data_IF_761576624233
#
_entry.id   IF_761576624233
#
_cell.length_a   1.000
_cell.length_b   1.000
_cell.length_c   1.000
_cell.angle_alpha   90.00
_cell.angle_beta   90.00
_cell.angle_gamma   90.00
#
_symmetry.space_group_name_H-M   'P 1'
#
loop_
_entity.id
_entity.type
_entity.pdbx_description
1 polymer ?
#
# COMPACT_ATOMS: atom_id res chain seq x y z
N UNK A 1 24.31 1.72 0.31
CA UNK A 1 23.17 3.04 -0.23
C UNK A 1 22.27 3.21 1.12
N UNK A 2 21.74 4.09 1.83
CA UNK A 2 20.36 4.14 2.34
C UNK A 2 18.99 5.04 1.48
N UNK A 3 18.48 3.41 1.91
CA UNK A 3 16.56 3.81 1.34
C UNK A 3 15.60 3.93 2.08
N UNK A 4 14.55 4.69 1.96
CA UNK A 4 13.26 4.75 2.78
C UNK A 4 12.14 3.89 2.39
N UNK A 5 12.04 3.00 3.12
CA UNK A 5 11.02 1.93 2.43
C UNK A 5 9.75 1.83 3.43
N UNK A 6 8.50 2.59 2.78
CA UNK A 6 7.49 2.42 3.64
C UNK A 6 6.47 1.42 3.33
N UNK A 7 6.06 0.63 4.67
CA UNK A 7 5.10 -0.75 4.89
C UNK A 7 3.59 -0.49 4.04
N UNK A 8 3.25 -1.64 3.79
CA UNK A 8 1.72 -1.62 3.11
C UNK A 8 1.05 -2.37 4.13
N UNK A 9 -0.25 -2.67 4.16
CA UNK A 9 -1.07 -3.14 5.01
C UNK A 9 -0.69 -4.55 5.46
N UNK A 10 -1.04 -5.21 6.54
CA UNK A 10 -0.44 -6.13 7.38
C UNK A 10 0.56 -5.70 8.25
N UNK A 11 1.19 -4.49 8.42
CA UNK A 11 2.42 -4.02 9.31
C UNK A 11 1.87 -3.51 10.27
N UNK A 12 0.35 -3.52 10.43
CA UNK A 12 -0.46 -2.45 12.05
C UNK A 12 -0.92 -3.50 12.64
N UNK A 13 -0.61 -2.99 14.32
CA UNK A 13 -0.58 -3.66 15.44
C UNK A 13 -1.34 -2.80 16.41
N UNK A 14 -1.94 -3.57 17.11
CA UNK A 14 -3.18 -3.21 18.48
C UNK A 14 -1.68 -2.06 19.11
N UNK A 15 -1.64 -0.94 19.28
CA UNK A 15 -1.10 0.00 20.31
C UNK A 15 -0.30 0.64 19.49
N UNK A 16 -0.03 0.66 18.00
CA UNK A 16 1.37 0.87 17.39
C UNK A 16 1.07 2.26 17.50
N UNK A 17 0.43 3.37 18.13
CA UNK A 17 0.44 4.82 17.95
C UNK A 17 0.56 5.42 19.60
N UNK A 18 0.37 4.39 20.63
CA UNK A 18 0.79 4.56 21.73
C UNK A 18 1.93 4.85 22.27
N UNK A 19 3.53 4.90 21.70
CA UNK A 19 4.49 5.31 22.19
C UNK A 19 4.85 6.62 21.55
N UNK A 20 3.95 6.90 20.76
CA UNK A 20 4.18 8.16 19.17
C UNK A 20 3.55 9.36 20.42
N UNK A 21 2.46 9.20 21.39
CA UNK A 21 1.63 10.32 22.50
C UNK A 21 2.43 10.80 22.68
N UNK A 22 3.36 10.54 23.58
CA UNK A 22 4.97 10.88 24.47
C UNK A 22 5.99 11.48 23.69
N UNK A 23 5.77 11.95 22.09
CA UNK A 23 5.87 12.82 21.12
C UNK A 23 5.37 13.78 20.92
N UNK A 24 5.95 15.14 21.54
CA UNK A 24 5.72 16.49 21.49
C UNK A 24 4.78 16.97 20.30
N UNK A 25 3.54 17.31 20.38
CA UNK A 25 2.57 17.72 19.32
C UNK A 25 2.05 16.40 18.23
N UNK A 26 2.61 14.89 18.49
CA UNK A 26 1.78 14.19 17.88
C UNK A 26 0.21 13.97 18.04
N UNK A 27 -0.25 13.83 19.30
CA UNK A 27 -1.48 13.90 19.55
C UNK A 27 -2.37 15.15 19.06
N UNK A 28 -1.68 16.38 18.96
CA UNK A 28 -2.83 17.57 18.08
C UNK A 28 -2.50 17.31 16.97
N UNK A 29 -1.59 16.25 16.23
CA UNK A 29 -1.40 16.65 14.70
C UNK A 29 -2.35 14.94 14.38
N UNK A 30 -2.31 14.23 15.22
CA UNK A 30 -3.51 13.04 15.03
C UNK A 30 -4.76 13.34 15.25
N UNK A 31 -5.39 14.21 16.13
CA UNK A 31 -6.63 14.97 16.20
C UNK A 31 -7.02 15.47 15.19
N UNK A 32 -5.76 16.32 14.42
CA UNK A 32 -6.18 16.89 12.91
C UNK A 32 -6.53 16.38 12.35
N UNK A 33 -5.86 15.05 11.70
CA UNK A 33 -6.04 14.11 10.98
C UNK A 33 -7.32 13.00 11.36
N UNK A 34 -7.65 13.02 12.26
CA UNK A 34 -9.06 12.16 12.63
C UNK A 34 -10.08 13.19 12.31
N UNK A 35 -9.88 14.48 12.10
CA UNK A 35 -10.95 15.59 11.44
C UNK A 35 -11.17 15.40 10.22
N UNK A 36 -9.81 15.20 9.25
CA UNK A 36 -9.66 15.51 8.07
C UNK A 36 -10.34 14.06 7.13
N UNK A 37 -9.87 13.04 8.04
CA UNK A 37 -10.16 11.60 7.68
C UNK A 37 -11.96 10.74 8.00
N UNK A 38 -12.42 11.72 9.34
CA UNK A 38 -13.38 11.14 9.67
C UNK A 38 -13.28 10.19 10.60
N UNK A 39 -12.13 9.61 11.41
CA UNK A 39 -11.77 8.60 12.07
C UNK A 39 -11.10 8.76 13.51
N UNK A 40 -11.22 8.35 14.08
CA UNK A 40 -10.66 9.04 15.22
C UNK A 40 -9.29 7.97 15.45
N UNK A 41 -8.00 8.42 14.84
CA UNK A 41 -6.87 8.11 14.44
C UNK A 41 -6.42 7.30 15.99
N UNK A 42 -6.58 8.35 17.14
CA UNK A 42 -5.98 8.97 18.30
C UNK A 42 -6.73 7.31 18.67
N UNK A 43 -7.82 6.96 19.04
CA UNK A 43 -8.46 5.53 19.70
C UNK A 43 -7.93 4.01 18.69
N UNK A 44 -8.24 4.80 17.46
CA UNK A 44 -7.91 3.33 16.45
C UNK A 44 -5.93 2.51 16.95
N UNK A 45 -5.34 3.95 16.92
CA UNK A 45 -3.99 3.48 17.10
C UNK A 45 -3.57 3.00 18.04
N UNK A 46 -3.88 3.42 19.37
CA UNK A 46 -3.70 2.80 20.78
C UNK A 46 -4.42 2.02 20.78
N UNK A 47 -5.88 2.07 21.40
CA UNK A 47 -6.75 1.27 22.12
C UNK A 47 -7.55 0.10 21.37
N UNK A 48 -7.92 0.45 20.24
CA UNK A 48 -8.71 -0.69 19.41
C UNK A 48 -7.98 -1.95 19.40
N UNK A 49 -8.50 -3.07 18.92
CA UNK A 49 -7.62 -4.28 18.67
C UNK A 49 -7.65 -4.82 17.44
N UNK A 50 -7.17 -5.97 17.32
CA UNK A 50 -6.50 -6.42 16.22
C UNK A 50 -7.49 -6.76 14.80
N UNK A 51 -8.85 -7.10 15.43
CA UNK A 51 -9.99 -6.79 14.51
C UNK A 51 -10.53 -5.73 13.75
N UNK A 52 -10.71 -4.74 14.92
CA UNK A 52 -10.62 -3.45 14.48
C UNK A 52 -10.00 -3.00 13.39
N UNK A 53 -8.60 -2.57 13.72
CA UNK A 53 -7.61 -2.47 12.45
C UNK A 53 -7.08 -3.48 11.66
N UNK A 54 -7.64 -4.47 11.22
CA UNK A 54 -7.90 -5.47 9.98
C UNK A 54 -8.49 -4.93 8.98
N UNK A 55 -9.66 -3.80 9.26
CA UNK A 55 -10.50 -3.64 8.88
C UNK A 55 -9.47 -2.22 7.33
N UNK A 56 -9.49 -2.75 6.42
CA UNK A 56 -9.21 -1.67 5.45
C UNK A 56 -9.26 -0.42 5.21
N UNK A 57 -10.58 0.14 5.58
CA UNK A 57 -10.65 1.70 5.92
C UNK A 57 -10.08 1.74 6.73
N UNK A 58 -9.80 1.07 8.29
CA UNK A 58 -8.71 1.74 9.61
C UNK A 58 -7.80 1.61 9.34
N UNK A 59 -7.08 0.14 8.79
CA UNK A 59 -5.74 0.00 8.78
C UNK A 59 -4.93 0.96 7.54
N UNK A 60 -5.56 1.46 6.53
CA UNK A 60 -4.35 2.17 5.53
C UNK A 60 -4.33 3.68 6.07
N UNK A 61 -5.22 4.86 6.53
CA UNK A 61 -4.92 5.75 6.79
C UNK A 61 -3.85 5.93 8.34
N UNK A 62 -4.17 5.00 9.02
CA UNK A 62 -3.22 4.09 10.25
C UNK A 62 -1.91 4.21 9.93
N UNK A 63 -1.21 2.99 9.26
CA UNK A 63 -0.17 3.22 8.35
C UNK A 63 0.60 4.55 8.04
N UNK A 64 -0.13 4.70 7.27
CA UNK A 64 0.47 5.73 6.53
C UNK A 64 0.67 7.07 7.86
N UNK A 65 -0.45 7.38 8.58
CA UNK A 65 -0.38 8.48 9.44
C UNK A 65 1.27 7.76 10.72
N UNK A 66 1.53 6.23 10.77
CA UNK A 66 2.58 5.94 11.99
C UNK A 66 3.72 6.23 10.67
N UNK A 67 3.73 5.69 9.48
CA UNK A 67 4.97 5.93 8.77
C UNK A 67 5.36 7.46 8.83
N UNK A 68 4.19 8.54 8.77
CA UNK A 68 4.91 9.70 8.32
C UNK A 68 5.47 10.21 9.97
N UNK A 69 4.64 10.38 10.82
CA UNK A 69 5.50 10.28 12.01
C UNK A 69 6.86 9.77 12.60
N UNK A 70 6.88 8.67 12.01
CA UNK A 70 8.08 8.30 12.11
C UNK A 70 9.24 8.57 11.27
N UNK A 71 8.76 8.65 10.24
CA UNK A 71 9.77 9.81 8.98
C UNK A 71 10.22 10.80 9.75
N UNK A 72 8.95 11.63 10.52
CA UNK A 72 9.42 12.96 10.89
C UNK A 72 10.49 12.62 12.01
N UNK A 73 10.17 11.50 12.64
CA UNK A 73 11.22 11.71 14.27
C UNK A 73 12.62 11.43 13.62
N UNK A 74 12.87 10.14 12.41
CA UNK A 74 13.90 9.71 11.86
C UNK A 74 14.74 10.88 11.49
N UNK A 75 14.26 11.42 10.66
CA UNK A 75 14.63 13.25 9.94
C UNK A 75 15.41 14.21 11.00
N UNK A 76 15.33 14.18 12.94
CA UNK A 76 15.23 14.78 13.77
C UNK A 76 17.01 14.64 14.66
N UNK A 77 17.17 12.77 14.01
CA UNK A 77 18.22 11.85 14.61
C UNK A 77 19.07 11.52 13.26
N UNK A 78 18.83 11.53 12.08
CA UNK A 78 19.83 11.00 11.10
C UNK A 78 19.47 12.10 10.00
N UNK A 79 20.59 12.49 9.46
CA UNK A 79 20.72 13.14 8.24
C UNK A 79 20.59 12.40 7.09
N UNK A 80 19.44 11.99 6.08
CA UNK A 80 19.33 11.23 4.90
C UNK A 80 19.50 12.54 3.90
N UNK A 81 20.57 11.47 3.09
CA UNK A 81 20.71 11.92 2.10
C UNK A 81 19.90 12.45 0.63
N UNK A 82 19.80 13.78 0.23
CA UNK A 82 19.02 13.86 -0.50
C UNK A 82 18.76 12.75 -1.54
N UNK A 83 19.58 12.54 -2.18
CA UNK A 83 19.21 11.47 -3.03
C UNK A 83 18.92 9.94 -2.79
N UNK A 84 18.62 9.68 -1.18
CA UNK A 84 18.27 8.23 -0.62
C UNK A 84 17.11 8.11 -1.64
N UNK A 85 16.52 6.92 -2.21
CA UNK A 85 15.28 6.51 -2.63
C UNK A 85 14.39 6.37 -1.93
N UNK A 86 13.23 6.44 -2.00
CA UNK A 86 12.45 6.19 -1.53
C UNK A 86 11.31 5.55 -1.88
N UNK A 87 10.78 4.60 -1.58
CA UNK A 87 9.86 3.41 -2.07
C UNK A 87 7.87 3.05 -1.38
N UNK A 88 7.39 2.63 -1.66
CA UNK A 88 6.53 2.59 -0.65
C UNK A 88 5.67 1.06 -0.92
N UNK A 89 4.88 0.14 -0.48
CA UNK A 89 4.33 -1.00 -0.67
C UNK A 89 2.54 -0.89 -0.49
N UNK A 90 1.92 -0.76 -2.06
CA UNK A 90 0.83 -0.28 -1.68
C UNK A 90 0.04 0.85 -1.18
N UNK A 91 -0.33 0.82 -0.42
CA UNK A 91 -0.93 2.12 0.53
C UNK A 91 0.53 2.63 0.80
N UNK A 92 1.88 2.05 1.30
CA UNK A 92 2.87 3.20 1.76
C UNK A 92 3.41 3.82 0.55
N UNK A 93 2.93 3.65 -1.02
CA UNK A 93 3.02 4.51 -1.91
C UNK A 93 2.80 5.76 -1.56
N UNK A 94 1.85 6.15 -1.00
CA UNK A 94 0.79 7.45 0.08
C UNK A 94 2.42 7.75 0.79
N UNK A 95 2.86 7.50 1.65
CA UNK A 95 3.89 7.74 2.76
C UNK A 95 5.28 7.61 1.53
N UNK A 96 5.28 7.19 0.81
CA UNK A 96 6.67 7.68 -0.01
C UNK A 96 6.54 8.89 -0.89
N UNK A 97 5.22 8.87 -1.69
CA UNK A 97 4.74 10.01 -2.27
C UNK A 97 5.02 11.37 -1.18
N UNK A 98 4.52 11.42 -0.08
CA UNK A 98 4.63 12.48 1.32
C UNK A 98 6.32 12.68 1.21
N UNK A 99 7.09 11.53 1.66
CA UNK A 99 8.29 11.84 1.73
C UNK A 99 9.13 12.69 0.61
N UNK A 100 8.52 12.11 -0.59
CA UNK A 100 9.42 12.59 -1.41
C UNK A 100 8.96 14.24 -2.08
N UNK A 101 7.90 14.98 -0.92
CA UNK A 101 7.38 16.11 -1.08
C UNK A 101 5.90 16.00 -2.07
N UNK A 102 5.78 14.84 -3.32
CA UNK A 102 4.90 14.56 -3.81
C UNK A 102 3.51 15.44 -3.64
N UNK A 103 3.05 14.60 -2.02
CA UNK A 103 1.56 15.29 -1.41
C UNK A 103 2.57 15.60 -0.36
N UNK A 104 1.38 16.70 0.26
CA UNK A 104 1.37 17.53 1.59
C UNK A 104 1.10 15.71 2.48
N UNK A 105 1.44 15.83 4.10
CA UNK A 105 1.68 14.59 5.30
C UNK A 105 -0.38 14.48 5.40
N UNK A 106 -0.98 15.64 5.71
CA UNK A 106 -2.29 16.09 5.27
C UNK A 106 -3.15 15.28 4.10
N UNK A 107 -2.90 15.40 3.29
CA UNK A 107 -2.89 14.55 1.57
C UNK A 107 -2.70 13.23 1.35
N UNK A 108 -1.55 12.75 2.45
CA UNK A 108 -1.44 11.29 2.33
C UNK A 108 -2.26 10.79 3.16
N UNK A 109 -2.58 11.02 4.00
CA UNK A 109 -3.21 10.69 5.41
C UNK A 109 -4.73 10.68 4.97
N UNK A 110 -5.02 11.43 4.37
CA UNK A 110 -6.56 11.95 3.81
C UNK A 110 -7.68 10.88 2.54
N UNK A 111 -6.20 11.28 1.81
CA UNK A 111 -6.31 9.75 0.71
C UNK A 111 -6.35 8.81 1.02
N UNK A 112 -5.65 8.44 2.01
CA UNK A 112 -5.19 7.06 2.69
C UNK A 112 -6.86 6.47 3.12
N UNK A 113 -7.32 7.37 3.99
CA UNK A 113 -8.90 7.14 4.32
C UNK A 113 -9.59 6.45 2.98
N UNK A 114 -9.45 8.02 2.38
CA UNK A 114 -10.71 7.62 0.71
C UNK A 114 -9.99 6.30 0.59
N UNK A 115 -9.03 6.12 0.06
CA UNK A 115 -9.02 4.85 -0.32
C UNK A 115 -9.47 3.54 0.04
N UNK A 116 -8.94 3.57 1.55
CA UNK A 116 -9.21 2.13 2.88
C UNK A 116 -10.81 2.35 2.28
N UNK A 117 -11.43 3.04 2.50
CA UNK A 117 -12.91 3.28 2.69
C UNK A 117 -13.36 2.48 1.38
N UNK A 118 -12.89 3.04 0.03
CA UNK A 118 -13.54 2.70 -1.04
C UNK A 118 -13.28 1.31 -1.65
N UNK A 119 -12.17 1.02 -0.98
CA UNK A 119 -11.72 -0.32 -1.40
C UNK A 119 -12.37 -1.44 -0.33
N UNK A 120 -12.67 -0.89 0.83
CA UNK A 120 -13.47 -1.85 1.81
C UNK A 120 -15.24 -2.11 1.13
N UNK A 121 -15.25 -0.80 0.36
CA UNK A 121 -16.50 -0.50 -0.32
C UNK A 121 -16.69 -1.80 -1.38
N UNK A 122 -15.60 -1.98 -2.27
CA UNK A 122 -15.30 -2.17 -3.31
C UNK A 122 -15.40 -3.91 -3.09
N UNK A 123 -15.00 -4.67 -2.00
CA UNK A 123 -14.70 -5.81 -1.46
C UNK A 123 -16.24 -6.50 -1.07
N UNK A 124 -17.09 -5.10 -0.94
CA UNK A 124 -18.45 -5.96 -0.05
C UNK A 124 -19.21 -6.33 -1.52
N UNK A 125 -19.05 -6.18 -2.27
CA UNK A 125 -19.57 -5.52 -3.86
C UNK A 125 -19.62 -7.36 -4.38
N UNK A 126 -18.70 -8.25 -4.10
CA UNK A 126 -18.89 -9.86 -4.40
C UNK A 126 -17.41 -10.40 -3.94
N UNK A 127 -17.77 -11.68 -3.34
CA UNK A 127 -17.15 -12.19 -2.59
C UNK A 127 -15.91 -12.80 -3.59
N UNK A 128 -14.62 -12.19 -3.61
CA UNK A 128 -13.32 -12.41 -3.88
C UNK A 128 -12.10 -12.06 -2.65
N UNK A 129 -11.21 -12.71 -2.79
CA UNK A 129 -9.93 -12.86 -2.05
C UNK A 129 -8.31 -12.87 -2.71
N UNK A 130 -7.47 -12.78 -1.72
CA UNK A 130 -5.96 -13.35 -1.98
C UNK A 130 -5.40 -14.47 -1.46
N UNK A 131 -4.16 -14.82 -2.62
CA UNK A 131 -3.28 -16.08 -2.32
C UNK A 131 -1.71 -15.81 -2.08
N UNK A 132 -1.41 -16.13 -1.40
CA UNK A 132 0.32 -15.91 -1.23
C UNK A 132 0.66 -16.98 -2.17
N UNK A 133 1.51 -17.31 -2.81
CA UNK A 133 2.19 -18.47 -4.21
C UNK A 133 3.38 -18.09 -3.89
N UNK A 134 4.73 -19.39 -3.09
CA UNK A 134 5.93 -19.33 -3.46
C UNK A 134 6.43 -20.02 -3.74
N UNK A 135 7.43 -19.82 -4.35
CA UNK A 135 8.45 -20.58 -5.56
C UNK A 135 7.70 -20.95 -6.51
N UNK A 136 8.29 -22.44 -7.41
CA UNK A 136 7.94 -22.71 -8.65
C UNK A 136 8.22 -21.61 -9.49
N UNK A 137 8.22 -22.38 -11.02
CA UNK A 137 8.60 -20.90 -12.00
C UNK A 137 7.85 -19.87 -12.42
N UNK A 138 8.16 -18.90 -12.67
CA UNK A 138 7.53 -17.66 -12.50
C UNK A 138 6.35 -17.50 -14.06
N UNK A 139 6.94 -17.84 -15.04
CA UNK A 139 6.47 -17.63 -15.99
C UNK A 139 5.16 -19.31 -16.06
N UNK A 140 5.54 -20.41 -15.52
CA UNK A 140 4.56 -21.13 -15.35
C UNK A 140 3.35 -20.43 -14.77
N UNK A 141 3.84 -20.12 -13.37
CA UNK A 141 2.48 -19.38 -12.54
C UNK A 141 1.62 -18.17 -12.99
N UNK A 142 2.43 -17.21 -13.94
CA UNK A 142 1.78 -16.12 -14.48
C UNK A 142 0.70 -16.89 -15.99
N UNK A 143 1.35 -17.90 -16.42
CA UNK A 143 -0.12 -18.97 -17.06
C UNK A 143 -0.43 -19.37 -16.77
N UNK A 144 -0.54 -19.79 -15.50
CA UNK A 144 -1.50 -20.82 -14.60
C UNK A 144 -3.13 -19.72 -13.91
N UNK A 145 -2.51 -18.65 -13.86
CA UNK A 145 -3.42 -17.44 -13.20
C UNK A 145 -4.03 -16.93 -14.06
N UNK A 146 -3.34 -16.54 -15.58
CA UNK A 146 -3.96 -16.39 -16.94
C UNK A 146 -5.59 -17.50 -16.81
N UNK A 147 -5.09 -18.81 -16.92
CA UNK A 147 -5.88 -19.72 -17.18
C UNK A 147 -7.42 -19.52 -16.40
N UNK A 148 -7.17 -19.34 -14.85
CA UNK A 148 -7.94 -19.04 -14.23
C UNK A 148 -9.04 -17.80 -13.53
N UNK A 149 -8.48 -17.08 -14.66
CA UNK A 149 -8.84 -15.64 -14.48
C UNK A 149 -8.24 -14.87 -13.31
N UNK A 150 -7.45 -15.28 -12.76
CA UNK A 150 -6.87 -14.56 -11.70
C UNK A 150 -5.70 -13.48 -11.91
N UNK A 151 -5.59 -12.47 -11.40
CA UNK A 151 -4.61 -10.94 -11.55
C UNK A 151 -3.53 -11.40 -10.41
N UNK A 152 -2.40 -11.36 -10.91
CA UNK A 152 -0.88 -11.44 -10.07
C UNK A 152 -0.73 -10.07 -9.50
N UNK A 153 -2.13 -9.58 -8.85
CA UNK A 153 -1.88 -8.56 -7.80
C UNK A 153 -0.67 -8.33 -7.01
N UNK A 154 0.25 -8.98 -6.68
CA UNK A 154 1.30 -8.46 -6.23
C UNK A 154 2.17 -9.42 -6.99
N UNK A 155 3.76 -8.83 -7.17
CA UNK A 155 5.00 -9.58 -7.93
C UNK A 155 6.06 -8.92 -6.77
N UNK A 156 6.12 -9.95 -5.27
CA UNK A 156 6.85 -9.36 -4.03
C UNK A 156 8.31 -9.63 -4.36
N UNK A 157 9.15 -10.60 -5.93
CA UNK A 157 10.19 -11.14 -5.69
C UNK A 157 10.85 -11.97 -4.79
N UNK A 158 12.33 -12.49 -5.05
CA UNK A 158 11.71 -13.90 -3.97
C UNK A 158 11.17 -15.20 -4.34
N UNK A 159 10.34 -15.08 -5.67
CA UNK A 159 10.01 -16.30 -5.79
C UNK A 159 8.32 -15.89 -5.16
N UNK A 160 8.03 -15.29 -4.57
CA UNK A 160 6.94 -14.57 -3.97
C UNK A 160 5.78 -13.49 -5.10
N UNK A 161 4.54 -13.88 -5.04
CA UNK A 161 3.71 -13.66 -5.69
C UNK A 161 2.34 -13.68 -5.11
N UNK A 162 1.44 -12.91 -5.12
CA UNK A 162 -0.28 -12.54 -4.94
C UNK A 162 -0.94 -12.98 -6.21
N UNK A 163 -1.88 -13.76 -5.98
CA UNK A 163 -2.90 -14.03 -7.18
C UNK A 163 -4.02 -13.57 -6.21
N UNK A 164 -5.14 -12.88 -6.79
CA UNK A 164 -6.31 -12.25 -6.58
C UNK A 164 -7.30 -12.59 -7.90
N UNK A 165 -8.42 -13.27 -7.09
CA UNK A 165 -9.82 -13.03 -7.50
C UNK A 165 -10.94 -13.85 -7.20
N UNK A 166 -11.54 -14.22 -7.67
CA UNK A 166 -12.96 -14.94 -7.19
C UNK A 166 -12.22 -16.16 -6.08
N UNK A 167 -13.36 -16.20 -5.31
CA UNK A 167 -12.48 -17.59 -4.24
C UNK A 167 -12.84 -18.86 -4.98
N UNK A 168 -13.46 -18.99 -6.14
CA UNK A 168 -13.97 -20.08 -6.54
C UNK A 168 -12.26 -20.38 -7.91
N UNK A 169 -11.93 -19.23 -8.24
CA UNK A 169 -10.59 -19.33 -8.72
C UNK A 169 -9.52 -19.74 -8.00
N UNK A 170 -9.37 -19.17 -6.85
CA UNK A 170 -8.55 -19.06 -6.07
C UNK A 170 -8.30 -21.20 -5.08
N UNK A 171 -9.64 -21.42 -5.50
CA UNK A 171 -9.76 -23.24 -4.67
C UNK A 171 -8.65 -23.83 -6.19
N UNK A 172 -9.60 -23.43 -7.11
CA UNK A 172 -8.55 -23.91 -8.01
C UNK A 172 -7.28 -24.10 -8.01
N UNK A 173 -6.99 -22.82 -7.97
CA UNK A 173 -5.05 -22.49 -7.75
C UNK A 173 -4.73 -23.80 -6.95
N UNK A 174 -5.23 -23.38 -5.93
CA UNK A 174 -4.68 -24.28 -4.28
C UNK A 174 -5.13 -25.83 -4.73
N UNK A 175 -5.89 -26.18 -5.26
CA UNK A 175 -5.75 -27.74 -5.75
C UNK A 175 -5.12 -27.94 -6.71
N UNK A 176 -5.15 -27.16 -7.76
CA UNK A 176 -4.04 -27.57 -8.88
C UNK A 176 -2.44 -26.43 -9.38
N UNK A 177 -2.60 -26.53 -8.16
CA UNK A 177 -0.95 -25.68 -8.12
C UNK A 177 0.44 -25.85 -9.14
N UNK A 178 1.19 -24.79 -9.38
CA UNK A 178 2.50 -25.18 -10.07
C UNK A 178 3.37 -25.71 -9.79
N UNK A 179 4.31 -26.81 -9.91
CA UNK A 179 5.26 -27.58 -9.74
C UNK A 179 6.07 -26.61 -8.90
N UNK A 180 6.42 -26.95 -7.69
CA UNK A 180 7.75 -26.61 -6.95
C UNK A 180 6.71 -25.16 -5.89
N UNK A 181 5.50 -24.91 -6.33
CA UNK A 181 4.38 -23.93 -5.59
C UNK A 181 4.44 -24.44 -4.58
N UNK A 182 3.75 -23.21 -3.39
CA UNK A 182 2.88 -23.05 -1.96
C UNK A 182 2.16 -22.36 -2.27
N UNK A 183 0.75 -22.64 -1.77
CA UNK A 183 -0.29 -21.93 -1.72
C UNK A 183 -0.63 -21.41 -0.75
N UNK A 184 -1.34 -20.19 -0.36
CA UNK A 184 -1.85 -19.93 1.29
C UNK A 184 -2.64 -18.69 0.82
N UNK A 185 -3.76 -18.98 1.44
CA UNK A 185 -4.99 -18.19 1.44
C UNK A 185 -4.63 -17.07 2.31
N UNK A 186 -4.85 -15.86 1.77
CA UNK A 186 -4.73 -14.58 2.80
C UNK A 186 -5.76 -14.10 3.58
N UNK A 187 -5.47 -13.68 4.72
CA UNK A 187 -6.85 -12.98 5.90
C UNK A 187 -7.38 -11.46 5.13
N UNK A 188 -7.44 -11.53 4.10
CA UNK A 188 -8.00 -10.13 3.22
C UNK A 188 -9.48 -10.24 2.89
N UNK A 189 -9.82 -8.64 3.09
CA UNK A 189 -11.56 -8.38 2.81
C UNK A 189 -11.67 -8.92 0.85
N UNK A 190 -10.91 -8.74 0.02
CA UNK A 190 -11.39 -9.29 -1.46
C UNK A 190 -9.65 -9.16 -2.34
N UNK A 191 -9.88 -9.03 -3.54
CA UNK A 191 -9.13 -9.17 -4.51
C UNK A 191 -8.23 -7.82 -4.47
N UNK A 192 -7.49 -7.02 -3.65
CA UNK A 192 -7.23 -5.64 -4.05
C UNK A 192 -5.69 -6.01 -5.57
N UNK A 193 -5.72 -4.94 -5.73
CA UNK A 193 -4.64 -4.72 -7.18
C UNK A 193 -5.24 -5.42 -8.61
N UNK A 194 -6.68 -5.44 -8.48
CA UNK A 194 -7.24 -6.07 -9.59
C UNK A 194 -8.42 -5.33 -10.42
N UNK A 195 -9.34 -5.34 -11.20
CA UNK A 195 -10.24 -4.96 -11.43
C UNK A 195 -11.66 -4.91 -10.72
N UNK A 196 -11.79 -5.85 -9.71
CA UNK A 196 -12.31 -5.54 -8.74
C UNK A 196 -12.63 -4.41 -7.78
N UNK A 197 -11.32 -3.68 -7.56
CA UNK A 197 -11.26 -2.37 -7.22
C UNK A 197 -11.66 -0.94 -7.69
N UNK A 198 -12.12 -1.31 -9.50
CA UNK A 198 -12.66 -0.31 -10.11
C UNK A 198 -13.67 0.58 -8.92
N UNK A 199 -14.90 0.36 -9.06
CA UNK A 199 -15.26 1.67 -8.00
C UNK A 199 -14.25 2.29 -6.89
N UNK A 200 -13.59 1.36 -5.85
CA UNK A 200 -12.24 2.36 -5.48
C UNK A 200 -11.90 3.41 -5.96
N UNK A 201 -10.82 3.30 -7.52
CA UNK A 201 -10.39 3.90 -8.80
C UNK A 201 -11.04 5.53 -8.71
N UNK A 202 -12.18 5.06 -8.95
CA UNK A 202 -13.08 6.04 -9.13
C UNK A 202 -13.59 7.36 -7.93
N UNK A 203 -13.13 6.65 -6.76
CA UNK A 203 -13.49 7.85 -5.32
C UNK A 203 -12.28 7.99 -5.15
N UNK A 204 -11.31 7.44 -5.78
CA UNK A 204 -9.42 8.32 -5.27
C UNK A 204 -9.46 9.42 -6.67
N UNK A 205 -9.81 8.90 -7.88
CA UNK A 205 -10.00 9.72 -8.51
C UNK A 205 -10.42 10.87 -8.66
N UNK A 206 -11.72 10.61 -7.86
CA UNK A 206 -12.34 12.15 -7.41
C UNK A 206 -11.90 12.78 -6.40
N UNK A 207 -11.47 12.37 -5.73
CA UNK A 207 -10.69 12.85 -4.74
C UNK A 207 -9.61 13.51 -4.59
N UNK A 208 -8.80 12.87 -5.80
CA UNK A 208 -7.25 13.08 -6.39
C UNK A 208 -7.54 14.78 -7.31
N UNK A 209 -8.52 15.32 -7.69
CA UNK A 209 -9.04 16.30 -8.17
C UNK A 209 -9.14 17.68 -7.23
N UNK A 210 -8.78 17.24 -5.93
CA UNK A 210 -8.94 18.05 -5.03
C UNK A 210 -6.66 18.60 -4.41
N UNK A 211 -6.45 17.43 -4.81
CA UNK A 211 -4.93 17.72 -4.16
C UNK A 211 -3.94 18.30 -5.31
N UNK A 212 -3.18 19.43 -4.74
CA UNK A 212 -2.13 19.88 -5.03
C UNK A 212 -0.77 19.15 -4.86
N UNK A 213 -0.49 18.83 -6.13
CA UNK A 213 1.42 17.85 -5.91
C UNK A 213 2.16 18.89 -6.07
N UNK A 214 3.43 18.06 -6.19
CA UNK A 214 4.81 19.03 -6.27
C UNK A 214 5.39 17.62 -7.08
N UNK A 215 6.63 18.29 -8.16
CA UNK A 215 7.56 17.19 -8.67
C UNK A 215 8.09 16.67 -7.12
N UNK A 216 8.90 15.58 -7.22
CA UNK A 216 9.51 14.93 -6.04
C UNK A 216 10.99 15.12 -5.93
N UNK A 217 11.41 15.60 -5.13
CA UNK A 217 12.63 15.93 -4.34
C UNK A 217 13.73 15.26 -3.74
N UNK A 218 13.19 14.29 -4.30
CA UNK A 218 14.33 12.91 -4.41
C UNK A 218 13.58 11.84 -5.05
N UNK A 219 14.60 10.38 -5.07
CA UNK A 219 13.80 9.56 -6.08
C UNK A 219 12.87 8.48 -5.69
N UNK A 220 12.15 8.61 -6.48
CA UNK A 220 10.70 8.23 -5.71
C UNK A 220 9.81 6.91 -6.35
N UNK A 221 10.22 5.75 -6.19
CA UNK A 221 9.75 4.74 -6.96
C UNK A 221 8.46 3.97 -7.35
N UNK A 222 7.69 4.05 -8.24
CA UNK A 222 6.51 3.31 -8.24
C UNK A 222 6.32 2.32 -8.80
N UNK A 223 5.03 1.51 -7.68
CA UNK A 223 4.91 0.27 -7.87
C UNK A 223 4.02 -0.60 -9.27
N UNK A 224 3.81 0.63 -10.25
CA UNK A 224 3.58 0.30 -11.38
C UNK A 224 4.53 -0.26 -12.35
N UNK A 225 5.58 0.08 -12.09
CA UNK A 225 6.79 -0.38 -13.36
C UNK A 225 8.09 -0.53 -12.40
N UNK A 226 8.10 -0.33 -11.25
CA UNK A 226 9.65 0.19 -10.10
C UNK A 226 10.42 1.34 -11.09
N UNK A 227 9.84 1.98 -11.65
CA UNK A 227 10.61 3.32 -11.98
C UNK A 227 10.40 4.08 -11.41
N UNK A 228 11.89 5.30 -11.06
CA UNK A 228 11.82 6.95 -10.63
C UNK A 228 10.95 7.19 -11.48
N UNK A 229 9.85 8.35 -10.36
CA UNK A 229 8.95 8.97 -10.95
C UNK A 229 9.57 10.33 -10.68
N UNK A 230 9.10 11.75 -12.00
CA UNK A 230 10.02 12.60 -11.86
C UNK A 230 9.14 13.69 -11.88
N UNK A 231 7.38 13.09 -12.21
CA UNK A 231 6.41 14.05 -11.81
C UNK A 231 5.54 13.80 -10.62
N UNK A 232 4.99 14.90 -10.16
CA UNK A 232 4.58 14.95 -9.34
C UNK A 232 2.92 14.52 -9.85
N UNK A 233 2.92 15.17 -10.88
CA UNK A 233 1.19 14.76 -11.25
C UNK A 233 1.13 13.14 -12.01
N UNK A 234 2.18 12.90 -12.74
CA UNK A 234 1.95 11.57 -12.74
C UNK A 234 1.95 10.27 -11.68
N UNK A 235 2.99 10.60 -10.70
CA UNK A 235 2.80 9.89 -9.36
C UNK A 235 1.21 9.91 -8.88
N UNK A 236 0.38 11.07 -8.84
CA UNK A 236 -0.94 11.37 -8.28
C UNK A 236 -1.58 10.47 -9.43
N UNK A 237 -1.67 10.52 -10.36
CA UNK A 237 -2.51 9.41 -11.65
C UNK A 237 -1.52 8.08 -11.39
N UNK A 238 -0.99 7.85 -11.05
CA UNK A 238 -0.41 6.42 -10.66
C UNK A 238 -1.04 5.70 -9.21
N UNK A 239 -1.11 6.63 -8.25
CA UNK A 239 -1.52 6.26 -7.05
C UNK A 239 -2.80 5.69 -7.30
N UNK A 240 -3.46 6.67 -7.91
CA UNK A 240 -5.13 6.49 -8.51
C UNK A 240 -5.37 5.08 -9.31
N UNK A 241 -4.47 4.89 -10.31
CA UNK A 241 -4.50 3.66 -11.08
C UNK A 241 -4.02 2.44 -10.17
N UNK A 242 -2.77 2.53 -9.37
CA UNK A 242 -2.83 1.54 -8.43
C UNK A 242 -3.71 0.38 -7.76
N UNK A 243 -4.89 1.01 -7.04
CA UNK A 243 -5.72 -0.19 -6.40
C UNK A 243 -6.40 -0.94 -7.62
N UNK A 244 -6.25 -1.08 -9.09
CA UNK A 244 -6.66 -1.88 -9.95
C UNK A 244 -5.67 -2.49 -10.72
N UNK A 245 -3.99 -2.00 -10.30
CA UNK A 245 -3.22 -2.49 -11.20
C UNK A 245 -2.19 -3.72 -10.13
N UNK A 246 -1.53 -4.36 -10.65
CA UNK A 246 -0.28 -4.81 -9.66
C UNK A 246 0.46 -4.16 -9.46
N UNK A 247 0.79 -4.62 -7.70
CA UNK A 247 1.95 -3.71 -7.17
C UNK A 247 3.24 -4.84 -7.62
N UNK A 248 4.46 -4.11 -8.56
CA UNK A 248 5.83 -4.78 -8.75
C UNK A 248 6.77 -4.38 -7.82
N UNK A 249 6.22 -4.51 -6.46
CA UNK A 249 7.35 -4.79 -5.64
C UNK A 249 8.98 -5.59 -6.02
N UNK A 250 8.81 -6.51 -6.80
CA UNK A 250 10.26 -7.12 -7.03
C UNK A 250 10.71 -6.00 -8.09
N UNK A 251 10.20 -5.21 -9.45
CA UNK A 251 11.15 -4.17 -9.85
C UNK A 251 11.34 -3.06 -8.94
N UNK A 252 10.64 -2.62 -7.93
CA UNK A 252 11.02 -1.55 -6.92
C UNK A 252 12.35 -2.15 -6.30
N UNK A 253 12.65 -3.28 -6.29
CA UNK A 253 13.58 -3.88 -5.46
C UNK A 253 15.16 -4.35 -6.43
N UNK A 254 14.51 -4.35 -7.30
CA UNK A 254 15.39 -4.52 -9.30
C UNK A 254 16.47 -2.99 -8.68
N UNK A 255 15.30 -1.85 -9.20
CA UNK A 255 15.64 -0.70 -9.30
C UNK A 255 16.55 -0.04 -7.98
N UNK A 256 15.97 -0.44 -6.72
CA UNK A 256 16.65 -0.59 -5.60
C UNK A 256 18.18 -0.94 -5.33
N UNK A 257 18.36 -2.08 -5.86
CA UNK A 257 19.68 -2.40 -6.04
C UNK A 257 20.67 -2.21 -6.88
N UNK A 258 20.01 -1.48 -8.23
CA UNK A 258 20.76 -0.75 -9.25
C UNK A 258 21.54 0.17 -8.70
N UNK A 259 20.34 1.33 -7.83
CA UNK A 259 20.80 2.08 -7.32
C UNK A 259 22.59 2.17 -6.03
N UNK A 260 22.88 0.97 -5.72
CA UNK A 260 24.13 0.81 -4.83
C UNK A 260 23.48 0.39 -3.40
#
# INVERSE_FOLDING_TARGET
>A
MIALLAPGQGSQAPGMLSPWLEVDGVEQLLTSWSTATGLDLVRLGTTADAEDIKDTAIAQPLIVALSLLAFAELRKRVDIPDDAPVAGHSVGELTAAAIAGVLSPDDAVALAAVRGAAMAEACALEPTGMAAVMGGEAEELLARLSDYGLTPANRNGAGQTVAAGSLTALGKLADDRPAGTKVVMLKVAGAFHTEYMRTARVALAERAKSITVQDPVRPLLSNADGAVVTSGADMLDRLVAQVTKPVRWDLCMDTLAECG
#
